data_IF_125229299543
#
_entry.id   IF_125229299543
#
_cell.length_a   1.000
_cell.length_b   1.000
_cell.length_c   1.000
_cell.angle_alpha   90.00
_cell.angle_beta   90.00
_cell.angle_gamma   90.00
#
_symmetry.space_group_name_H-M   'P 1'
#
loop_
_entity.id
_entity.type
_entity.pdbx_description
1 polymer ?
#
# COMPACT_ATOMS: atom_id res chain seq x y z
N UNK A 1 -41.16 -45.27 -2.21
CA UNK A 1 -41.78 -44.34 -3.46
C UNK A 1 -41.87 -43.11 -2.87
N UNK A 2 -41.12 -41.97 -3.72
CA UNK A 2 -41.68 -40.84 -3.47
C UNK A 2 -42.27 -39.96 -2.87
N UNK A 3 -41.28 -38.95 -2.20
CA UNK A 3 -41.83 -38.00 -1.64
C UNK A 3 -40.83 -36.35 -2.05
N UNK A 4 -41.09 -35.89 -2.93
CA UNK A 4 -40.65 -34.82 -4.02
C UNK A 4 -39.82 -33.92 -2.75
N UNK A 5 -38.63 -33.33 -2.85
CA UNK A 5 -38.08 -31.74 -1.97
C UNK A 5 -38.32 -30.85 -3.04
N UNK A 6 -39.46 -30.21 -1.81
CA UNK A 6 -39.88 -28.84 -1.88
C UNK A 6 -39.14 -27.98 -1.83
N UNK A 7 -38.53 -26.99 -2.91
CA UNK A 7 -37.25 -25.98 -2.55
C UNK A 7 -37.86 -25.08 -2.19
N UNK A 8 -37.51 -24.14 -0.76
CA UNK A 8 -38.41 -23.19 -0.64
C UNK A 8 -37.53 -22.01 -0.84
N UNK A 9 -38.16 -21.59 -2.06
CA UNK A 9 -38.10 -20.02 -2.49
C UNK A 9 -37.25 -18.87 -1.48
N UNK A 10 -36.36 -18.58 -1.58
CA UNK A 10 -35.75 -17.42 -0.87
C UNK A 10 -36.20 -16.56 -1.01
N UNK A 11 -37.15 -15.53 -0.43
CA UNK A 11 -37.25 -13.88 -0.71
C UNK A 11 -36.79 -13.26 -1.32
N UNK A 12 -36.78 -12.40 -2.50
CA UNK A 12 -35.88 -11.96 -3.49
C UNK A 12 -36.21 -10.27 -2.57
N UNK A 13 -34.92 -9.99 -1.97
CA UNK A 13 -34.74 -8.83 -1.39
C UNK A 13 -34.81 -8.04 -2.85
N UNK A 14 -36.12 -7.28 -2.78
CA UNK A 14 -36.75 -6.14 -4.05
C UNK A 14 -35.55 -4.99 -4.39
N UNK A 15 -34.80 -5.16 -5.77
CA UNK A 15 -34.25 -4.04 -6.21
C UNK A 15 -34.79 -3.36 -6.02
N UNK A 16 -35.16 -2.09 -5.64
CA UNK A 16 -36.05 -0.57 -5.83
C UNK A 16 -35.19 -0.34 -7.29
N UNK A 17 -36.19 0.72 -7.84
CA UNK A 17 -35.69 1.11 -9.20
C UNK A 17 -34.72 2.33 -8.51
N UNK A 18 -33.55 2.35 -8.67
CA UNK A 18 -32.59 3.63 -8.86
C UNK A 18 -33.25 4.56 -9.65
N UNK A 19 -33.44 5.64 -8.89
CA UNK A 19 -33.88 6.96 -9.09
C UNK A 19 -32.66 7.42 -9.59
N UNK A 20 -32.43 7.61 -11.06
CA UNK A 20 -31.48 8.61 -11.61
C UNK A 20 -31.78 10.09 -11.45
N UNK A 21 -31.07 10.37 -10.06
CA UNK A 21 -31.05 11.46 -9.91
C UNK A 21 -30.10 12.37 -11.64
N UNK A 22 -30.93 13.41 -12.08
CA UNK A 22 -29.95 13.86 -13.36
C UNK A 22 -29.61 15.12 -12.62
N UNK A 23 -27.93 14.70 -12.25
CA UNK A 23 -27.27 15.52 -12.09
C UNK A 23 -26.60 16.55 -13.09
N UNK A 24 -26.87 17.78 -13.03
CA UNK A 24 -26.97 18.69 -14.42
C UNK A 24 -25.55 19.08 -14.04
N UNK A 25 -24.49 18.76 -14.28
CA UNK A 25 -23.07 18.85 -14.37
C UNK A 25 -23.52 19.33 -15.23
N UNK A 26 -23.16 20.80 -15.43
CA UNK A 26 -22.84 21.56 -16.47
C UNK A 26 -21.34 21.59 -17.21
N UNK A 27 -21.30 20.63 -18.08
CA UNK A 27 -19.62 20.81 -18.98
C UNK A 27 -19.68 21.94 -19.39
N UNK A 28 -18.60 22.72 -18.87
CA UNK A 28 -17.75 23.95 -19.02
C UNK A 28 -17.14 23.81 -20.63
N UNK A 29 -17.80 25.25 -21.76
CA UNK A 29 -18.54 25.00 -23.20
C UNK A 29 -17.07 25.13 -23.60
N UNK A 30 -16.68 23.90 -24.81
CA UNK A 30 -15.51 23.71 -25.22
C UNK A 30 -15.38 24.82 -26.02
N UNK A 31 -14.09 25.63 -25.96
CA UNK A 31 -13.50 26.71 -26.86
C UNK A 31 -13.20 26.16 -28.07
N UNK A 32 -13.62 26.01 -29.45
CA UNK A 32 -12.61 25.15 -30.38
C UNK A 32 -11.25 26.09 -30.78
N UNK A 33 -10.60 25.06 -30.19
CA UNK A 33 -8.66 25.32 -30.78
C UNK A 33 -9.22 25.01 -32.02
N UNK A 34 -9.11 26.54 -33.47
CA UNK A 34 -9.00 25.67 -34.61
C UNK A 34 -9.84 27.26 -35.32
N UNK A 35 -9.08 28.34 -35.09
CA UNK A 35 -9.60 29.49 -35.91
C UNK A 35 -8.02 29.18 -36.57
N UNK A 36 -7.86 28.63 -37.81
CA UNK A 36 -7.23 29.37 -39.15
C UNK A 36 -6.94 30.40 -39.35
N UNK A 37 -5.58 31.19 -39.24
CA UNK A 37 -5.69 32.22 -39.57
C UNK A 37 -5.57 31.79 -41.08
N UNK A 38 -6.26 32.48 -41.95
CA UNK A 38 -5.74 33.01 -43.12
C UNK A 38 -4.97 33.82 -43.02
N UNK A 39 -4.14 33.74 -44.02
CA UNK A 39 -2.86 33.97 -44.41
C UNK A 39 -3.23 35.82 -45.14
N UNK A 40 -3.47 36.82 -44.71
CA UNK A 40 -4.12 38.29 -45.39
C UNK A 40 -2.19 38.13 -45.56
N UNK A 41 -1.90 38.28 -46.70
CA UNK A 41 -0.39 39.36 -46.99
C UNK A 41 -0.95 40.48 -47.11
N UNK A 42 -0.29 41.01 -46.12
CA UNK A 42 -0.12 43.17 -46.16
C UNK A 42 0.84 43.19 -46.49
N UNK A 43 1.04 44.08 -47.58
CA UNK A 43 2.08 44.73 -48.42
C UNK A 43 2.83 44.98 -47.42
N UNK A 44 3.87 44.78 -47.52
CA UNK A 44 4.96 45.25 -47.02
C UNK A 44 5.63 46.95 -47.18
N UNK A 45 5.08 47.41 -46.16
CA UNK A 45 5.69 49.53 -46.76
C UNK A 45 6.93 49.04 -45.74
N UNK A 46 7.60 49.34 -47.05
CA UNK A 46 9.25 50.17 -46.22
C UNK A 46 9.02 50.89 -45.78
N UNK A 47 8.76 51.29 -44.85
CA UNK A 47 8.91 52.51 -43.94
C UNK A 47 10.24 52.18 -43.37
N UNK A 48 11.27 53.22 -43.43
CA UNK A 48 12.57 53.04 -42.45
C UNK A 48 12.26 53.91 -41.88
N UNK A 49 11.97 53.24 -40.25
CA UNK A 49 11.88 53.76 -39.08
C UNK A 49 13.33 54.67 -38.66
N UNK A 50 13.08 56.18 -38.84
CA UNK A 50 14.32 56.97 -38.17
C UNK A 50 14.75 56.98 -36.57
N UNK A 51 13.48 56.20 -35.89
CA UNK A 51 13.60 56.10 -34.36
C UNK A 51 14.62 54.90 -33.87
N UNK A 52 14.97 53.97 -34.50
CA UNK A 52 15.39 52.39 -34.36
C UNK A 52 17.04 52.91 -33.52
N UNK A 53 17.28 52.84 -32.40
CA UNK A 53 18.50 52.85 -31.52
C UNK A 53 19.28 51.45 -32.80
N UNK A 54 19.90 52.52 -32.97
CA UNK A 54 21.48 51.38 -34.23
C UNK A 54 21.93 50.44 -32.93
N UNK A 55 21.88 48.91 -33.41
CA UNK A 55 22.84 48.17 -32.37
C UNK A 55 24.17 48.10 -32.29
N UNK A 56 24.24 48.76 -30.92
CA UNK A 56 25.15 49.07 -30.09
C UNK A 56 26.63 47.79 -30.89
N UNK A 57 27.32 48.34 -31.41
CA UNK A 57 28.59 47.31 -32.57
C UNK A 57 29.37 46.56 -30.78
N UNK A 58 29.15 45.91 -30.38
CA UNK A 58 30.27 45.05 -28.89
C UNK A 58 31.51 44.96 -29.72
N UNK A 59 32.39 46.22 -30.23
CA UNK A 59 33.83 45.63 -30.46
C UNK A 59 34.23 44.85 -29.47
N UNK A 60 34.66 43.46 -29.99
CA UNK A 60 35.20 42.38 -29.04
C UNK A 60 36.92 42.99 -28.48
N UNK A 61 36.59 43.70 -27.66
CA UNK A 61 38.08 44.28 -27.16
C UNK A 61 38.36 43.37 -26.07
N UNK A 62 39.32 42.78 -26.43
CA UNK A 62 39.88 41.81 -25.44
C UNK A 62 40.66 41.92 -23.94
N UNK A 63 39.71 42.16 -22.91
CA UNK A 63 39.74 42.81 -22.02
C UNK A 63 41.04 41.83 -21.21
N UNK A 64 42.36 41.89 -21.39
CA UNK A 64 42.86 41.81 -20.20
C UNK A 64 42.58 41.88 -18.92
N UNK A 65 41.87 41.14 -18.20
CA UNK A 65 41.18 40.77 -16.87
C UNK A 65 42.41 41.49 -15.93
N UNK A 66 42.05 42.49 -15.25
CA UNK A 66 43.34 43.29 -14.42
C UNK A 66 43.84 42.29 -13.29
N UNK A 67 44.65 42.64 -12.66
CA UNK A 67 45.26 41.25 -11.39
C UNK A 67 44.64 41.30 -10.49
N UNK A 68 43.48 42.41 -10.30
CA UNK A 68 42.80 42.52 -9.26
C UNK A 68 41.45 41.31 -9.98
N UNK A 69 41.00 41.17 -10.97
CA UNK A 69 39.88 40.61 -11.39
C UNK A 69 40.50 39.28 -11.86
N UNK A 70 42.09 39.33 -11.94
CA UNK A 70 42.27 37.58 -11.65
C UNK A 70 42.81 37.25 -10.24
N UNK A 71 42.45 37.40 -9.60
CA UNK A 71 42.76 36.65 -8.60
C UNK A 71 41.43 36.93 -7.60
N UNK A 72 40.27 37.48 -8.00
CA UNK A 72 39.25 37.23 -7.55
C UNK A 72 38.14 36.11 -8.26
N UNK A 73 38.91 35.84 -9.68
CA UNK A 73 38.38 34.66 -10.36
C UNK A 73 38.89 33.11 -9.93
N UNK A 74 40.25 33.70 -9.38
CA UNK A 74 40.79 32.53 -8.75
C UNK A 74 40.46 32.24 -7.44
N UNK A 75 40.07 32.89 -6.67
CA UNK A 75 39.46 32.82 -5.48
C UNK A 75 38.04 31.98 -5.65
N UNK A 76 37.14 32.34 -6.65
CA UNK A 76 35.96 31.94 -6.92
C UNK A 76 36.22 30.97 -7.21
N UNK A 77 36.76 30.21 -8.32
CA UNK A 77 37.41 28.70 -8.77
C UNK A 77 37.79 28.33 -7.59
N UNK A 78 38.60 28.47 -6.92
CA UNK A 78 38.87 27.49 -5.54
C UNK A 78 37.73 27.46 -4.52
N UNK A 79 36.64 28.13 -4.55
CA UNK A 79 35.10 28.17 -3.53
C UNK A 79 34.58 27.29 -4.39
N UNK A 80 34.30 27.53 -5.78
CA UNK A 80 33.64 26.65 -7.01
C UNK A 80 34.15 25.41 -6.52
N UNK A 81 35.56 24.85 -6.80
CA UNK A 81 35.89 23.48 -6.84
C UNK A 81 36.20 22.73 -5.39
N UNK A 82 35.76 23.73 -4.00
CA UNK A 82 35.86 22.99 -2.79
C UNK A 82 34.28 22.98 -2.88
N UNK A 83 33.36 23.38 -3.00
CA UNK A 83 32.17 23.43 -2.95
C UNK A 83 31.71 21.85 -4.03
N UNK A 84 32.29 21.58 -5.27
CA UNK A 84 32.09 20.85 -5.99
C UNK A 84 32.76 19.35 -5.41
N UNK A 85 34.13 19.53 -4.42
CA UNK A 85 34.65 18.68 -3.57
C UNK A 85 33.40 17.73 -2.54
N UNK A 86 32.55 18.89 -1.91
CA UNK A 86 31.75 18.48 -0.87
C UNK A 86 30.60 17.98 -1.25
N UNK A 87 29.91 18.04 -3.09
CA UNK A 87 29.15 17.66 -3.59
C UNK A 87 29.56 15.80 -3.89
N UNK A 88 30.38 15.86 -4.36
CA UNK A 88 31.58 14.53 -4.90
C UNK A 88 31.32 13.68 -3.63
N UNK A 89 32.18 14.01 -2.32
CA UNK A 89 32.07 13.35 -1.57
C UNK A 89 30.68 12.64 -0.91
N UNK A 90 29.61 13.52 -1.03
CA UNK A 90 28.04 13.39 -0.73
C UNK A 90 28.12 12.47 -1.13
N UNK A 91 28.33 12.47 -3.20
CA UNK A 91 27.70 11.35 -3.77
C UNK A 91 28.87 9.77 -4.03
N UNK A 92 29.45 9.75 -2.93
CA UNK A 92 30.75 8.78 -2.64
C UNK A 92 30.30 8.00 -1.46
N UNK A 93 29.63 8.81 -0.80
CA UNK A 93 29.20 8.86 0.50
C UNK A 93 27.85 7.72 0.32
N UNK A 94 26.81 7.98 -0.16
CA UNK A 94 25.28 7.90 -0.90
C UNK A 94 26.32 6.72 -1.92
N UNK A 95 26.94 6.36 -2.57
CA UNK A 95 27.20 5.58 -3.17
C UNK A 95 27.82 4.36 -2.26
N UNK A 96 29.05 4.44 -1.75
CA UNK A 96 29.11 3.47 -0.50
C UNK A 96 28.72 2.91 0.51
N UNK A 97 26.80 3.81 0.61
CA UNK A 97 26.06 3.26 1.45
C UNK A 97 24.92 2.49 0.72
N UNK A 98 24.68 2.72 -0.41
CA UNK A 98 23.99 2.06 -1.49
C UNK A 98 24.61 0.69 -1.08
N UNK A 99 26.47 0.81 -1.78
CA UNK A 99 26.89 -0.81 -1.75
C UNK A 99 26.69 -1.49 -0.31
N UNK A 100 27.20 -1.26 0.70
CA UNK A 100 26.57 -1.22 2.05
C UNK A 100 25.38 -2.36 1.99
N UNK A 101 24.32 -1.47 1.50
CA UNK A 101 22.81 -1.80 1.57
C UNK A 101 22.72 -3.13 0.78
N UNK A 102 23.12 -2.92 -0.80
CA UNK A 102 23.16 -4.30 -1.58
C UNK A 102 23.87 -5.28 -0.96
N UNK A 103 25.10 -5.56 -0.25
CA UNK A 103 26.20 -6.16 0.31
C UNK A 103 25.09 -7.03 1.91
N UNK A 104 24.71 -6.22 2.21
CA UNK A 104 23.80 -6.82 3.25
C UNK A 104 22.52 -7.77 2.69
N UNK A 105 21.74 -7.14 2.04
CA UNK A 105 20.92 -7.96 1.27
C UNK A 105 21.45 -8.86 0.80
N UNK A 106 22.66 -9.30 -0.07
CA UNK A 106 23.17 -10.61 -0.17
C UNK A 106 23.67 -11.30 0.44
N UNK A 107 24.59 -11.11 1.65
CA UNK A 107 24.77 -11.90 2.52
C UNK A 107 23.54 -12.66 3.84
N UNK A 108 21.83 -11.88 3.06
CA UNK A 108 20.85 -12.72 3.49
C UNK A 108 20.43 -13.50 2.81
N UNK A 109 21.28 -13.65 1.29
CA UNK A 109 20.39 -14.74 0.42
C UNK A 109 21.56 -16.06 0.30
N UNK A 110 22.59 -16.05 1.17
CA UNK A 110 23.56 -16.83 0.86
C UNK A 110 23.08 -18.07 2.48
N UNK A 111 22.85 -17.84 3.33
CA UNK A 111 21.79 -18.40 4.30
C UNK A 111 20.28 -19.31 3.89
N UNK A 112 19.77 -19.15 2.82
CA UNK A 112 18.58 -19.62 2.91
C UNK A 112 18.37 -20.75 1.83
N UNK A 113 19.39 -21.40 1.24
CA UNK A 113 19.76 -23.00 0.58
C UNK A 113 18.88 -23.71 1.23
N UNK A 114 18.26 -23.63 2.04
CA UNK A 114 17.15 -25.09 2.57
C UNK A 114 15.97 -24.71 1.76
N UNK A 115 15.75 -25.36 0.92
CA UNK A 115 14.55 -25.98 0.09
C UNK A 115 13.36 -25.77 0.12
N UNK A 116 12.54 -24.93 0.03
CA UNK A 116 10.81 -24.72 -0.05
C UNK A 116 10.36 -24.16 -1.46
N UNK A 117 10.26 -24.91 -2.09
CA UNK A 117 9.78 -24.88 -3.68
C UNK A 117 7.85 -24.69 -3.39
N UNK A 118 7.99 -23.33 -3.08
CA UNK A 118 6.77 -22.85 -2.96
C UNK A 118 5.98 -21.12 -2.73
N UNK A 119 6.72 -19.87 -3.52
CA UNK A 119 6.47 -19.09 -2.97
C UNK A 119 6.93 -17.90 -4.38
N UNK A 120 6.50 -18.45 -5.92
CA UNK A 120 6.73 -18.08 -7.19
C UNK A 120 5.97 -16.63 -7.35
N UNK A 121 4.98 -16.12 -6.15
CA UNK A 121 4.10 -15.17 -6.80
C UNK A 121 4.64 -13.68 -5.65
N UNK A 122 5.65 -13.81 -4.79
CA UNK A 122 6.42 -12.97 -4.27
C UNK A 122 7.52 -12.57 -5.47
N UNK A 123 8.57 -13.42 -5.62
CA UNK A 123 9.45 -12.97 -6.52
C UNK A 123 9.07 -12.39 -8.04
N UNK A 124 7.85 -13.04 -8.27
CA UNK A 124 7.36 -12.38 -9.58
C UNK A 124 6.87 -10.98 -9.77
N UNK A 125 6.42 -10.44 -8.47
CA UNK A 125 5.69 -9.13 -8.16
C UNK A 125 6.73 -8.16 -8.02
N UNK A 126 7.95 -8.65 -7.48
CA UNK A 126 9.15 -7.62 -7.59
C UNK A 126 9.89 -7.54 -8.96
N UNK A 127 10.31 -8.40 -9.34
CA UNK A 127 10.99 -8.56 -10.77
C UNK A 127 10.14 -7.70 -11.63
N UNK A 128 8.68 -7.47 -11.65
CA UNK A 128 8.02 -6.76 -12.38
C UNK A 128 8.50 -5.16 -12.01
N UNK A 129 8.20 -5.02 -10.84
CA UNK A 129 8.66 -3.55 -10.35
C UNK A 129 10.02 -3.60 -10.73
N UNK A 130 11.15 -3.97 -10.86
CA UNK A 130 12.54 -4.01 -11.00
C UNK A 130 12.45 -3.38 -12.43
N UNK A 131 11.59 -4.62 -13.49
CA UNK A 131 11.65 -3.82 -15.05
C UNK A 131 11.01 -2.44 -15.21
N UNK A 132 9.99 -1.99 -14.03
CA UNK A 132 9.76 -0.77 -14.65
C UNK A 132 10.21 0.08 -14.42
N UNK A 133 11.16 -0.10 -13.22
CA UNK A 133 12.22 1.10 -12.92
C UNK A 133 13.21 1.07 -13.32
N UNK A 134 13.42 0.06 -13.85
CA UNK A 134 14.81 0.00 -15.28
C UNK A 134 14.14 0.75 -16.66
N UNK A 135 13.34 0.45 -16.64
CA UNK A 135 12.14 0.79 -18.18
C UNK A 135 11.75 2.92 -18.08
N UNK A 136 11.76 3.11 -16.22
CA UNK A 136 12.03 4.53 -15.97
C UNK A 136 13.42 5.16 -15.99
N UNK A 137 14.57 4.04 -16.30
CA UNK A 137 15.78 5.15 -16.25
C UNK A 137 16.25 5.33 -17.57
N UNK A 138 15.68 4.72 -18.31
CA UNK A 138 15.71 4.72 -19.84
C UNK A 138 14.97 5.54 -20.84
N UNK A 139 14.02 5.69 -20.39
CA UNK A 139 12.82 6.64 -20.61
C UNK A 139 13.11 8.56 -21.23
N UNK A 140 13.25 8.26 -22.41
CA UNK A 140 13.51 9.86 -22.05
C UNK A 140 12.21 10.92 -22.83
N UNK A 141 11.37 9.99 -23.29
CA UNK A 141 9.96 10.45 -23.39
C UNK A 141 9.33 10.94 -21.89
N UNK A 142 8.58 12.37 -21.75
CA UNK A 142 8.21 12.72 -20.34
C UNK A 142 6.87 12.12 -20.36
N UNK A 143 6.01 11.55 -21.39
CA UNK A 143 4.66 11.36 -20.84
C UNK A 143 4.49 9.85 -20.78
N UNK A 144 6.00 8.46 -21.31
CA UNK A 144 6.09 7.85 -20.99
C UNK A 144 6.50 7.32 -19.41
N UNK A 145 7.97 8.72 -19.20
CA UNK A 145 8.15 8.49 -17.67
C UNK A 145 7.24 8.68 -16.45
N UNK A 146 6.24 9.72 -16.74
CA UNK A 146 4.50 9.67 -16.01
C UNK A 146 3.99 8.36 -15.88
N UNK A 147 3.93 8.16 -16.81
CA UNK A 147 3.15 6.64 -16.86
C UNK A 147 3.54 5.49 -16.08
N UNK A 148 5.03 5.46 -15.76
CA UNK A 148 5.94 4.18 -15.62
C UNK A 148 5.96 4.51 -14.18
N UNK A 149 5.93 6.09 -13.88
CA UNK A 149 6.04 6.56 -12.18
C UNK A 149 4.36 6.14 -11.60
N UNK A 150 3.35 6.11 -12.06
CA UNK A 150 2.10 5.82 -11.89
C UNK A 150 2.01 4.33 -11.58
N UNK A 151 2.70 3.92 -12.19
CA UNK A 151 2.59 2.13 -12.09
C UNK A 151 3.61 1.67 -11.13
N UNK A 152 4.49 2.08 -11.14
CA UNK A 152 5.26 2.00 -9.96
C UNK A 152 4.31 2.38 -8.54
N UNK A 153 3.65 3.64 -8.42
CA UNK A 153 3.35 3.67 -7.32
C UNK A 153 2.05 2.58 -6.88
N UNK A 154 0.88 2.72 -7.55
CA UNK A 154 -0.03 1.57 -7.98
C UNK A 154 0.63 0.41 -7.53
N UNK A 155 1.78 -0.22 -8.02
CA UNK A 155 1.87 -1.27 -7.47
C UNK A 155 2.27 -1.11 -6.49
N UNK A 156 3.13 -0.18 -5.86
CA UNK A 156 3.56 -0.55 -4.50
C UNK A 156 2.33 -0.20 -3.65
N UNK A 157 1.24 0.88 -3.50
CA UNK A 157 -0.77 0.82 -2.88
C UNK A 157 -0.69 -0.71 -3.34
N UNK A 158 -0.52 -1.36 -3.89
CA UNK A 158 -1.28 -2.29 -4.01
C UNK A 158 -0.59 -3.52 -3.21
N UNK A 159 0.56 -3.82 -3.35
CA UNK A 159 1.06 -4.69 -2.39
C UNK A 159 1.62 -4.51 -0.67
N UNK A 160 1.28 -3.00 -0.64
CA UNK A 160 0.58 -2.42 0.67
C UNK A 160 -0.95 -3.02 1.48
N UNK A 161 -2.07 -3.02 0.50
CA UNK A 161 -2.97 -3.58 0.72
C UNK A 161 -3.02 -4.72 0.80
N UNK A 162 -2.36 -5.47 0.38
CA UNK A 162 -2.18 -7.46 0.28
C UNK A 162 -1.43 -7.31 1.44
N UNK A 163 -0.45 -6.92 2.01
CA UNK A 163 -0.01 -7.17 3.20
C UNK A 163 -0.69 -6.40 4.07
N UNK A 164 -1.21 -5.48 4.15
CA UNK A 164 -2.35 -4.85 5.39
C UNK A 164 -3.39 -6.11 5.68
N UNK A 165 -4.00 -6.36 4.39
CA UNK A 165 -5.13 -7.41 4.73
C UNK A 165 -4.39 -8.88 5.21
N UNK A 166 -3.21 -8.91 4.63
CA UNK A 166 -2.56 -10.62 5.05
C UNK A 166 -2.56 -9.94 6.61
N UNK A 167 -1.70 -9.13 6.90
CA UNK A 167 -1.29 -8.70 8.39
C UNK A 167 -3.09 -8.85 9.38
N UNK A 168 -3.91 -8.28 8.55
CA UNK A 168 -4.79 -8.04 9.52
C UNK A 168 -5.56 -9.47 9.30
N UNK A 169 -5.71 -10.41 9.01
CA UNK A 169 -6.50 -12.01 8.90
C UNK A 169 -5.37 -12.49 9.89
N UNK A 170 -4.19 -12.55 9.69
CA UNK A 170 -3.21 -13.22 10.29
C UNK A 170 -3.37 -12.82 12.10
N UNK A 171 -3.43 -11.72 12.09
CA UNK A 171 -3.76 -11.33 13.70
C UNK A 171 -4.99 -11.24 14.47
N UNK A 172 -6.34 -11.63 13.17
CA UNK A 172 -7.47 -12.25 13.77
C UNK A 172 -7.39 -13.89 13.61
N UNK A 173 -6.81 -14.51 12.83
CA UNK A 173 -6.15 -16.05 13.21
C UNK A 173 -6.16 -15.99 14.75
N UNK A 174 -4.36 -15.33 14.62
CA UNK A 174 -4.06 -15.65 16.13
C UNK A 174 -4.86 -15.12 17.07
N UNK A 175 -5.60 -13.95 17.53
CA UNK A 175 -7.00 -13.96 18.57
C UNK A 175 -7.91 -15.09 18.31
N UNK A 176 -7.98 -16.10 17.64
CA UNK A 176 -9.06 -16.69 17.44
C UNK A 176 -8.38 -18.01 18.11
N UNK A 177 -7.37 -18.24 17.99
CA UNK A 177 -6.60 -19.51 18.16
C UNK A 177 -6.16 -18.89 19.57
N UNK A 178 -5.87 -17.77 20.07
CA UNK A 178 -5.50 -17.19 21.11
C UNK A 178 -7.10 -17.59 22.52
N UNK A 179 -7.90 -17.23 21.95
CA UNK A 179 -9.76 -17.12 22.63
C UNK A 179 -9.79 -19.04 22.52
N UNK A 180 -9.65 -19.52 21.74
CA UNK A 180 -9.80 -21.04 21.64
C UNK A 180 -8.58 -21.85 22.69
N UNK A 181 -7.57 -21.31 23.03
CA UNK A 181 -6.66 -21.81 24.01
C UNK A 181 -7.40 -21.22 24.78
N UNK A 182 -7.45 -20.50 25.35
CA UNK A 182 -8.05 -19.64 26.53
C UNK A 182 -9.37 -20.36 27.03
N UNK A 183 -10.61 -20.82 26.05
CA UNK A 183 -11.66 -21.14 26.68
C UNK A 183 -11.00 -22.82 27.02
N UNK A 184 -10.44 -23.99 26.25
CA UNK A 184 -10.14 -24.66 26.22
C UNK A 184 -9.50 -24.83 27.49
N UNK A 185 -8.45 -24.12 28.16
CA UNK A 185 -7.94 -23.94 29.74
C UNK A 185 -9.07 -23.78 30.32
N UNK A 186 -9.90 -23.08 30.62
CA UNK A 186 -10.93 -22.79 31.25
C UNK A 186 -12.21 -23.79 31.26
N UNK A 187 -12.75 -24.73 30.36
CA UNK A 187 -13.14 -26.15 30.06
C UNK A 187 -12.63 -27.04 30.99
N UNK A 188 -11.48 -27.11 31.10
CA UNK A 188 -10.45 -28.26 31.50
C UNK A 188 -10.65 -27.81 33.43
N UNK A 189 -10.37 -26.32 33.66
CA UNK A 189 -10.49 -26.21 35.31
C UNK A 189 -12.00 -26.40 35.33
N UNK A 190 -13.09 -25.93 34.79
CA UNK A 190 -14.55 -26.05 35.42
C UNK A 190 -14.53 -27.45 35.52
N UNK A 191 -14.32 -28.63 34.07
CA UNK A 191 -14.24 -29.74 34.59
C UNK A 191 -13.83 -30.62 35.51
N UNK A 192 -12.17 -30.25 36.06
CA UNK A 192 -11.76 -30.13 37.61
C UNK A 192 -12.67 -30.05 38.35
N UNK A 193 -12.93 -28.31 38.56
CA UNK A 193 -13.82 -28.05 39.74
C UNK A 193 -15.20 -28.81 39.81
N UNK A 194 -15.70 -29.28 38.85
CA UNK A 194 -16.78 -30.12 38.66
C UNK A 194 -17.14 -31.51 39.41
N UNK A 195 -15.94 -31.75 39.26
CA UNK A 195 -15.48 -33.27 39.56
C UNK A 195 -15.11 -33.20 41.07
N UNK A 196 -14.52 -31.96 41.39
CA UNK A 196 -13.97 -32.19 43.23
C UNK A 196 -15.55 -31.41 43.60
N UNK A 197 -16.10 -31.15 42.96
CA UNK A 197 -17.45 -30.36 43.39
C UNK A 197 -18.50 -31.98 43.67
N UNK A 198 -18.59 -32.75 42.73
CA UNK A 198 -19.49 -33.97 43.05
C UNK A 198 -18.74 -34.85 43.85
N UNK A 199 -17.64 -35.12 44.02
CA UNK A 199 -17.06 -35.92 45.12
C UNK A 199 -17.52 -35.67 46.60
N UNK A 200 -17.22 -34.22 46.66
CA UNK A 200 -17.35 -32.95 48.11
C UNK A 200 -18.91 -33.49 47.97
N UNK A 201 -19.80 -33.46 47.33
CA UNK A 201 -21.11 -33.34 47.49
C UNK A 201 -21.55 -35.00 47.87
N UNK A 202 -20.89 -35.68 47.13
CA UNK A 202 -20.74 -37.30 47.89
C UNK A 202 -20.31 -37.14 49.00
N UNK A 203 -19.33 -37.52 49.32
CA UNK A 203 -18.50 -37.35 50.82
C UNK A 203 -19.38 -36.76 51.81
N UNK A 204 -19.56 -35.60 51.64
CA UNK A 204 -20.92 -35.13 53.09
C UNK A 204 -22.44 -35.97 52.47
N UNK A 205 -23.15 -36.09 51.66
CA UNK A 205 -24.05 -37.20 51.22
C UNK A 205 -23.55 -38.69 52.39
N UNK A 206 -22.57 -39.10 52.08
CA UNK A 206 -22.28 -40.12 52.49
C UNK A 206 -21.98 -40.23 54.35
N UNK A 207 -21.53 -38.95 54.31
CA UNK A 207 -21.54 -38.45 56.40
C UNK A 207 -22.21 -37.92 56.65
N UNK A 208 -23.28 -37.44 56.13
CA UNK A 208 -24.87 -36.90 56.69
C UNK A 208 -25.58 -38.29 56.88
N UNK A 209 -24.92 -39.25 56.07
CA UNK A 209 -25.32 -40.90 56.88
C UNK A 209 -27.34 -40.86 56.41
N UNK A 210 -27.37 -41.07 55.14
CA UNK A 210 -29.34 -41.40 55.01
C UNK A 210 -30.19 -41.25 56.07
N UNK A 211 -29.92 -39.56 56.26
CA UNK A 211 -31.49 -38.79 56.85
C UNK A 211 -31.42 -38.07 55.48
N UNK A 212 -32.52 -38.39 55.01
CA UNK A 212 -33.84 -37.58 54.46
C UNK A 212 -34.41 -38.24 53.04
N UNK A 213 -34.92 -38.89 53.45
CA UNK A 213 -35.98 -39.41 52.55
C UNK A 213 -36.98 -38.61 52.58
N UNK A 214 -37.11 -37.75 51.15
CA UNK A 214 -38.31 -36.59 50.91
C UNK A 214 -38.22 -36.58 49.55
N UNK A 215 -39.30 -37.18 48.99
CA UNK A 215 -39.69 -37.79 47.71
C UNK A 215 -40.57 -36.42 47.34
N UNK A 216 -40.13 -35.52 46.99
CA UNK A 216 -40.60 -34.24 46.45
C UNK A 216 -40.00 -33.38 45.30
N UNK A 217 -39.72 -33.62 44.47
CA UNK A 217 -39.25 -33.16 43.31
C UNK A 217 -39.18 -34.06 42.05
N UNK A 218 -40.45 -34.86 41.90
CA UNK A 218 -41.15 -34.86 40.87
C UNK A 218 -41.56 -34.03 39.65
N UNK A 219 -40.60 -33.01 39.31
CA UNK A 219 -41.30 -31.88 38.66
C UNK A 219 -40.09 -31.62 37.38
N UNK A 220 -39.88 -31.86 36.10
CA UNK A 220 -39.90 -31.00 35.04
C UNK A 220 -38.12 -31.89 34.65
N UNK A 221 -38.13 -33.63 34.30
CA UNK A 221 -37.61 -33.64 33.08
C UNK A 221 -38.52 -33.39 31.52
N UNK A 222 -38.36 -32.30 31.42
CA UNK A 222 -38.74 -31.91 30.01
C UNK A 222 -37.29 -31.75 29.34
N UNK A 223 -37.29 -32.97 27.88
CA UNK A 223 -36.14 -32.93 27.03
C UNK A 223 -35.92 -31.82 25.93
N UNK A 224 -35.47 -30.94 26.33
CA UNK A 224 -35.48 -29.92 25.21
C UNK A 224 -34.26 -30.35 24.18
N UNK A 225 -34.45 -31.07 23.22
CA UNK A 225 -34.39 -31.11 21.86
C UNK A 225 -33.57 -29.84 21.29
N UNK A 226 -32.49 -29.59 21.00
CA UNK A 226 -32.29 -28.61 19.97
C UNK A 226 -32.65 -27.92 19.60
N UNK A 227 -32.91 -26.30 19.28
CA UNK A 227 -32.84 -25.33 18.63
C UNK A 227 -32.07 -23.94 18.74
N UNK A 228 -31.32 -24.02 18.03
CA UNK A 228 -30.67 -22.16 17.53
C UNK A 228 -29.08 -22.62 17.07
N UNK A 229 -28.73 -22.91 16.41
CA UNK A 229 -27.93 -22.38 15.42
C UNK A 229 -27.86 -21.58 14.54
N UNK A 230 -27.77 -20.40 14.63
CA UNK A 230 -28.15 -19.09 13.72
C UNK A 230 -26.94 -18.08 14.26
#
# INVERSE_FOLDING_TARGET
METTEEYGVVPDVGQGPITQVPGSFARPPHFPHGMQMAEHHHPAYLGVNPYAPKPFAFENTGHRLTASQQSELEMARKRAEKAAEGKRANQTAVRRAKRRASRASEHARDNSDHDAPGSSDGDMHNQQRDEIEAKLATVEDEKEAKRLKRLLRNRVSAQQARERKKSYVHTLEGKSMEQEEALSQLEARVKVLERENVMLRSVIKNMKGETDEDPAAAQQQAPQNGAAQR
#
